data_IF_304372029632
#
_entry.id   IF_304372029632
#
_cell.length_a   1.000
_cell.length_b   1.000
_cell.length_c   1.000
_cell.angle_alpha   90.00
_cell.angle_beta   90.00
_cell.angle_gamma   90.00
#
_symmetry.space_group_name_H-M   'P 1'
#
loop_
_entity.id
_entity.type
_entity.pdbx_description
1 polymer ?
#
# COMPACT_ATOMS: atom_id res chain seq x y z
N UNK A 1 -0.20 12.93 12.19
CA UNK A 1 0.31 11.25 11.43
C UNK A 1 -0.57 10.12 12.43
N UNK A 2 -1.27 9.56 11.37
CA UNK A 2 -2.57 8.77 11.72
C UNK A 2 -1.98 7.62 11.80
N UNK A 3 -1.84 6.82 13.01
CA UNK A 3 -1.72 5.23 12.84
C UNK A 3 -2.60 4.54 12.63
N UNK A 4 -3.01 3.89 11.74
CA UNK A 4 -3.95 2.82 11.42
C UNK A 4 -3.99 2.00 12.90
N UNK A 5 -4.57 1.93 13.75
CA UNK A 5 -4.13 1.25 14.85
C UNK A 5 -5.09 -0.20 14.87
N UNK A 6 -4.54 -0.97 14.92
CA UNK A 6 -5.36 -2.83 15.22
C UNK A 6 -5.66 -2.65 16.30
N UNK A 7 -6.58 -1.87 16.20
CA UNK A 7 -7.81 -1.76 17.44
C UNK A 7 -9.15 -1.83 17.49
N UNK A 8 -9.25 -3.48 17.01
CA UNK A 8 -10.74 -4.42 16.81
C UNK A 8 -11.33 -4.36 18.14
N UNK A 9 -12.85 -4.03 18.22
CA UNK A 9 -13.89 -3.69 19.40
C UNK A 9 -13.45 -5.07 20.20
N UNK A 10 -13.19 -6.43 19.98
CA UNK A 10 -13.31 -7.20 20.44
C UNK A 10 -11.95 -7.69 20.80
N UNK A 11 -10.99 -6.93 21.15
CA UNK A 11 -9.58 -7.16 21.20
C UNK A 11 -9.79 -6.39 22.95
N UNK A 12 -9.40 -7.38 23.88
CA UNK A 12 -8.67 -6.73 24.91
C UNK A 12 -7.75 -5.95 25.26
N UNK A 13 -6.93 -5.84 24.22
CA UNK A 13 -5.77 -4.90 23.91
C UNK A 13 -5.36 -4.61 23.13
N UNK A 14 -5.10 -3.38 22.56
CA UNK A 14 -4.31 -3.09 21.11
C UNK A 14 -3.27 -3.73 20.90
N UNK A 15 -3.55 -4.23 19.85
CA UNK A 15 -1.82 -4.71 18.81
C UNK A 15 -1.23 -3.68 17.96
N UNK A 16 0.39 -4.18 18.14
CA UNK A 16 0.90 -3.50 17.23
C UNK A 16 0.09 -3.54 15.29
N UNK A 17 0.62 -2.21 14.66
CA UNK A 17 0.47 -2.69 13.43
C UNK A 17 1.53 -3.43 13.02
N UNK A 18 1.25 -4.32 11.72
CA UNK A 18 2.04 -5.07 11.37
C UNK A 18 0.72 -5.27 9.47
N UNK A 19 1.69 -4.72 8.73
CA UNK A 19 1.37 -4.60 7.59
C UNK A 19 2.39 -5.95 6.32
N UNK A 20 1.59 -6.26 6.30
CA UNK A 20 2.16 -7.42 5.11
C UNK A 20 2.54 -6.96 3.97
N UNK A 21 3.72 -7.27 3.62
CA UNK A 21 4.39 -6.68 2.20
C UNK A 21 5.10 -7.28 1.39
N UNK A 22 4.79 -7.34 0.18
CA UNK A 22 5.07 -8.45 -0.84
C UNK A 22 6.88 -8.00 -1.19
N UNK A 23 7.68 -9.00 -1.06
CA UNK A 23 9.12 -8.41 -1.48
C UNK A 23 9.89 -9.39 -2.17
N UNK A 24 8.58 -9.94 -3.18
CA UNK A 24 9.01 -11.19 -4.54
C UNK A 24 9.15 -9.48 -5.62
N UNK A 25 9.55 -10.03 -6.77
CA UNK A 25 9.91 -9.13 -7.86
C UNK A 25 8.78 -8.70 -8.97
N UNK A 26 8.22 -7.98 -8.51
CA UNK A 26 6.73 -7.83 -9.20
C UNK A 26 6.36 -6.14 -9.51
N UNK A 27 6.40 -6.73 -10.82
CA UNK A 27 6.07 -5.14 -11.30
C UNK A 27 4.64 -4.69 -11.43
N UNK A 28 3.76 -5.49 -10.81
CA UNK A 28 2.24 -4.34 -10.70
C UNK A 28 2.84 -3.93 -9.23
N UNK A 29 3.18 -4.34 -8.24
CA UNK A 29 3.61 -3.41 -6.68
C UNK A 29 4.33 -2.49 -6.81
N UNK A 30 5.31 -2.45 -8.08
CA UNK A 30 6.25 -1.54 -8.60
C UNK A 30 6.13 -0.28 -9.33
N UNK A 31 5.56 -0.65 -10.70
CA UNK A 31 4.83 0.09 -12.00
C UNK A 31 3.44 0.47 -12.09
N UNK A 32 3.13 0.12 -11.38
CA UNK A 32 1.48 0.62 -11.28
C UNK A 32 0.67 1.89 -10.56
N UNK A 33 1.94 2.35 -10.04
CA UNK A 33 1.01 3.61 -9.52
C UNK A 33 2.52 4.65 -9.98
N UNK A 34 1.62 6.16 -10.56
CA UNK A 34 2.32 7.16 -10.87
C UNK A 34 3.72 7.22 -9.38
N UNK A 35 3.04 7.38 -8.36
CA UNK A 35 4.14 7.68 -7.38
C UNK A 35 4.13 6.06 -6.42
N UNK A 36 5.08 5.15 -6.32
CA UNK A 36 5.15 4.17 -5.78
C UNK A 36 5.72 4.06 -4.50
N UNK A 37 4.94 3.39 -3.81
CA UNK A 37 4.78 3.18 -2.45
C UNK A 37 6.24 2.49 -1.90
N UNK A 38 6.63 3.61 -0.71
CA UNK A 38 7.80 3.10 0.05
C UNK A 38 7.87 3.21 1.42
N UNK A 39 8.75 1.96 1.76
CA UNK A 39 8.82 1.21 3.02
C UNK A 39 10.23 2.31 3.58
N UNK A 40 9.88 3.22 4.47
CA UNK A 40 10.76 4.18 4.89
C UNK A 40 10.98 4.00 6.79
N UNK A 41 12.28 3.28 6.87
CA UNK A 41 12.34 2.88 7.98
C UNK A 41 11.48 1.76 8.82
N UNK A 42 11.08 0.68 8.22
CA UNK A 42 10.12 -0.32 8.61
C UNK A 42 8.58 0.12 8.70
N UNK A 43 8.17 1.69 8.04
CA UNK A 43 7.24 2.20 8.14
C UNK A 43 6.72 2.51 6.91
N UNK A 44 5.74 2.24 6.83
CA UNK A 44 4.62 2.73 5.65
C UNK A 44 3.73 4.15 5.82
N UNK A 45 3.95 5.34 5.29
CA UNK A 45 2.94 6.34 4.69
C UNK A 45 1.68 5.95 4.24
N UNK A 46 0.55 5.86 4.94
CA UNK A 46 -0.71 5.92 4.37
C UNK A 46 -0.85 7.19 3.07
N UNK A 47 -1.21 6.82 1.83
CA UNK A 47 -1.47 7.60 0.86
C UNK A 47 -2.72 8.92 1.25
N UNK A 48 -2.71 10.08 1.12
CA UNK A 48 -3.65 10.80 1.32
C UNK A 48 -4.13 11.29 -0.03
N UNK A 49 -4.57 11.00 -1.12
CA UNK A 49 -4.64 11.43 -2.41
C UNK A 49 -6.53 10.79 -2.07
N UNK A 50 -7.60 11.60 -3.33
CA UNK A 50 -8.99 10.79 -2.77
C UNK A 50 -9.13 9.78 -2.94
N UNK A 51 -10.32 8.87 -2.33
CA UNK A 51 -10.37 7.67 -2.45
C UNK A 51 -9.56 6.57 -2.03
N UNK A 52 -9.04 5.69 -2.54
CA UNK A 52 -7.74 4.88 -2.03
C UNK A 52 -6.24 5.00 -1.86
N UNK A 53 -6.36 6.70 -2.61
CA UNK A 53 -5.11 7.42 -1.89
C UNK A 53 -3.85 7.40 -2.08
N UNK A 54 -3.76 6.65 -4.20
CA UNK A 54 -2.94 6.89 -4.86
C UNK A 54 -3.71 6.96 -6.39
N UNK A 55 -2.82 7.40 -7.17
CA UNK A 55 -3.09 7.46 -8.48
C UNK A 55 -2.14 5.94 -9.75
N UNK A 56 -3.13 5.78 -10.43
CA UNK A 56 -2.73 4.56 -11.11
C UNK A 56 -1.66 5.19 -12.56
N UNK A 57 -0.72 4.70 -13.21
CA UNK A 57 -0.07 4.66 -14.30
C UNK A 57 -0.70 3.79 -15.39
N UNK A 58 -1.50 5.00 -16.12
CA UNK A 58 -1.95 3.73 -17.37
C UNK A 58 -1.30 3.32 -18.70
N UNK A 59 -0.11 3.74 -18.33
CA UNK A 59 0.88 4.13 -19.20
C UNK A 59 1.26 2.14 -19.32
N UNK A 60 1.58 2.26 -17.59
CA UNK A 60 2.40 0.55 -17.62
C UNK A 60 1.12 -0.36 -17.49
N UNK A 61 -0.06 0.08 -17.13
CA UNK A 61 -0.90 -1.28 -17.39
C UNK A 61 -1.16 -1.93 -18.47
N UNK A 62 -0.47 -1.03 -19.97
CA UNK A 62 -0.63 -1.49 -21.24
C UNK A 62 0.27 -2.60 -21.67
N UNK A 63 1.25 -2.87 -20.63
CA UNK A 63 2.23 -3.99 -21.14
C UNK A 63 2.05 -5.16 -19.85
N UNK A 64 0.21 -5.46 -19.35
CA UNK A 64 -0.06 -6.27 -18.74
C UNK A 64 -1.51 -6.77 -19.09
N UNK A 65 -2.15 -6.13 -20.64
CA UNK A 65 -3.29 -6.44 -20.66
C UNK A 65 -3.17 -7.85 -21.02
N UNK A 66 -4.40 -8.90 -20.72
CA UNK A 66 -4.67 -10.25 -21.18
C UNK A 66 -5.56 -9.96 -22.38
N UNK A 67 -5.37 -11.29 -22.50
CA UNK A 67 -6.88 -11.35 -23.68
C UNK A 67 -7.62 -12.50 -23.65
#
# INVERSE_FOLDING_TARGET
>A
MASVTNNQPWMLFPRPVMLEWDTTPNPMATDLLKNPLRLIDGLLQVPEGIGIGVEVNEEAIKNYLME
#
